data_IF_654293753319
#
_entry.id   IF_654293753319
#
_cell.length_a   1.000
_cell.length_b   1.000
_cell.length_c   1.000
_cell.angle_alpha   90.00
_cell.angle_beta   90.00
_cell.angle_gamma   90.00
#
_symmetry.space_group_name_H-M   'P 1'
#
loop_
_entity.id
_entity.type
_entity.pdbx_description
1 polymer ?
#
# COMPACT_ATOMS: atom_id res chain seq x y z
N UNK A 1 -3.71 -8.03 14.75
CA UNK A 1 -3.50 -6.85 14.23
C UNK A 1 -3.04 -6.74 12.87
N UNK A 2 -3.57 -5.96 11.99
CA UNK A 2 -3.20 -5.67 10.40
C UNK A 2 -1.85 -6.77 10.08
N UNK A 3 -0.80 -6.28 9.94
CA UNK A 3 0.63 -6.53 10.31
C UNK A 3 0.92 -8.03 10.90
N UNK A 4 0.25 -8.85 11.49
CA UNK A 4 0.41 -10.26 11.89
C UNK A 4 -0.77 -11.14 10.38
N UNK A 5 -1.10 -10.15 9.79
CA UNK A 5 -1.59 -10.63 8.62
C UNK A 5 -0.28 -11.01 7.57
N UNK A 6 0.84 -10.56 7.62
CA UNK A 6 1.55 -10.36 6.46
C UNK A 6 2.50 -11.62 6.79
N UNK A 7 2.21 -12.82 5.54
CA UNK A 7 2.98 -14.21 5.56
C UNK A 7 4.22 -14.31 4.93
N UNK A 8 4.52 -12.90 4.02
CA UNK A 8 5.95 -12.76 3.33
C UNK A 8 6.13 -11.50 3.00
N UNK A 9 6.82 -11.10 2.26
CA UNK A 9 6.75 -9.64 1.52
C UNK A 9 5.37 -9.07 1.27
N UNK A 10 4.03 -9.47 1.40
CA UNK A 10 2.91 -8.75 1.22
C UNK A 10 2.24 -10.12 2.12
N UNK A 11 0.80 -9.57 1.84
CA UNK A 11 0.14 -10.24 3.16
C UNK A 11 0.02 -11.91 2.38
N UNK A 12 -0.63 -12.42 1.37
CA UNK A 12 -0.20 -13.32 1.05
C UNK A 12 0.57 -13.75 0.21
N UNK A 13 1.54 -14.40 1.29
CA UNK A 13 3.04 -14.25 1.04
C UNK A 13 3.97 -13.67 -0.51
N UNK A 14 4.17 -13.84 -1.84
CA UNK A 14 5.38 -13.29 -2.73
C UNK A 14 4.39 -12.90 -3.87
N UNK A 15 3.65 -12.46 -3.72
CA UNK A 15 2.60 -11.83 -5.04
C UNK A 15 1.77 -10.91 -4.12
N UNK A 16 1.35 -9.72 -4.71
CA UNK A 16 0.49 -8.48 -4.80
C UNK A 16 -0.98 -9.23 -5.04
N UNK A 17 -1.49 -8.69 -3.93
CA UNK A 17 -3.37 -9.34 -3.90
C UNK A 17 -4.26 -8.07 -4.11
N UNK A 18 -5.01 -7.72 -4.03
CA UNK A 18 -6.14 -7.44 -3.94
C UNK A 18 -6.22 -6.47 -1.96
N UNK A 19 -5.86 -7.51 -1.15
CA UNK A 19 -5.56 -6.59 0.42
C UNK A 19 -4.38 -6.02 0.06
N UNK A 20 -3.05 -5.90 -0.82
CA UNK A 20 -1.80 -5.20 -0.49
C UNK A 20 -2.30 -4.16 -1.39
N UNK A 21 -3.08 -4.29 -2.29
CA UNK A 21 -4.03 -2.92 -3.00
C UNK A 21 -4.73 -1.84 -2.90
N UNK A 22 -5.61 -2.67 -1.78
CA UNK A 22 -6.25 -1.79 -0.68
C UNK A 22 -5.73 -1.26 0.46
N UNK A 23 -4.58 -1.31 1.18
CA UNK A 23 -3.72 -0.76 1.98
C UNK A 23 -3.09 0.32 0.90
N UNK A 24 -2.44 -0.31 -0.14
CA UNK A 24 -2.03 1.35 -0.67
C UNK A 24 -3.07 2.34 -1.09
N UNK A 25 -4.40 2.11 -1.40
CA UNK A 25 -5.48 2.80 -1.48
C UNK A 25 -5.70 3.64 -0.24
N UNK A 26 -5.78 2.84 0.98
CA UNK A 26 -6.46 3.27 2.11
C UNK A 26 -5.23 4.82 2.63
N UNK A 27 -3.95 4.28 2.24
CA UNK A 27 -2.90 4.89 2.96
C UNK A 27 -2.67 6.02 1.61
N UNK A 28 -2.15 5.87 0.62
CA UNK A 28 -2.18 7.17 -0.57
C UNK A 28 -3.34 7.68 -0.76
N UNK A 29 -3.69 7.22 -0.96
CA UNK A 29 -5.60 7.81 -1.68
C UNK A 29 -6.26 8.57 -0.70
N UNK A 30 -6.42 8.01 0.34
CA UNK A 30 -7.93 8.41 1.32
C UNK A 30 -6.95 8.80 2.88
N UNK A 31 -6.03 8.63 3.67
CA UNK A 31 -5.54 8.85 4.80
C UNK A 31 -4.50 10.17 4.92
N UNK A 32 -3.56 9.93 3.54
CA UNK A 32 -2.59 10.99 3.30
C UNK A 32 -3.43 12.39 2.74
N UNK A 33 -4.37 12.04 1.79
CA UNK A 33 -5.44 13.13 1.43
C UNK A 33 -6.43 13.87 2.17
N UNK A 34 -6.91 13.03 3.16
CA UNK A 34 -8.43 13.53 3.93
C UNK A 34 -7.63 13.68 5.26
N UNK A 35 -7.33 13.41 6.19
CA UNK A 35 -7.14 13.38 7.28
C UNK A 35 -5.43 14.00 7.70
N UNK A 36 -5.90 15.57 8.38
CA UNK A 36 -5.01 16.38 8.58
C UNK A 36 -3.79 15.45 9.57
N UNK A 37 -2.50 15.59 9.52
CA UNK A 37 -1.47 15.03 10.11
C UNK A 37 -1.05 13.56 10.44
N UNK A 38 -1.73 13.00 9.93
CA UNK A 38 -1.89 11.39 9.25
C UNK A 38 -0.03 11.20 9.08
N UNK A 39 0.60 9.75 10.00
CA UNK A 39 1.64 9.78 9.97
C UNK A 39 1.62 8.49 9.56
N UNK A 40 2.33 7.62 8.42
CA UNK A 40 2.46 6.18 8.29
C UNK A 40 3.78 5.66 9.04
N UNK A 41 4.44 6.69 9.62
CA UNK A 41 5.64 6.22 10.04
C UNK A 41 5.92 4.97 11.21
N UNK A 42 4.46 5.10 12.43
CA UNK A 42 4.71 3.90 13.18
C UNK A 42 4.04 2.76 12.63
N UNK A 43 3.99 2.65 11.20
CA UNK A 43 3.76 1.51 10.53
C UNK A 43 4.34 1.06 9.50
N UNK A 44 5.47 0.78 9.84
CA UNK A 44 6.97 0.93 9.16
C UNK A 44 6.66 -0.83 8.56
N UNK A 45 6.08 -1.85 8.73
CA UNK A 45 5.97 -3.26 8.22
C UNK A 45 4.60 -2.79 6.60
N UNK A 46 3.48 -2.43 6.89
CA UNK A 46 2.56 -1.95 6.50
C UNK A 46 3.11 -0.98 5.24
N UNK A 47 4.17 0.32 5.40
CA UNK A 47 4.79 0.92 4.82
C UNK A 47 5.48 0.51 3.33
N UNK A 48 6.17 -0.89 4.04
CA UNK A 48 7.04 -1.53 3.06
C UNK A 48 6.55 -2.41 2.18
N UNK A 49 4.92 -2.73 2.69
CA UNK A 49 4.28 -3.55 1.39
C UNK A 49 3.57 -2.21 0.02
N UNK A 50 3.00 -1.29 0.49
CA UNK A 50 2.56 0.12 0.13
C UNK A 50 3.81 0.56 -0.97
N UNK A 51 5.01 0.50 -0.67
CA UNK A 51 6.25 0.98 -1.23
C UNK A 51 6.12 0.07 -2.44
N UNK A 52 5.90 -1.31 -1.86
CA UNK A 52 5.90 -2.56 -2.99
C UNK A 52 4.94 -2.41 -4.13
N UNK A 53 3.37 -1.81 -3.49
CA UNK A 53 2.70 -1.98 -4.49
C UNK A 53 2.62 -0.70 -5.42
N UNK A 54 3.29 -0.15 -4.98
CA UNK A 54 3.53 1.49 -5.80
C UNK A 54 4.65 1.30 -6.76
N UNK A 55 5.69 0.23 -6.27
CA UNK A 55 6.80 0.25 -7.41
C UNK A 55 6.25 -0.77 -7.89
N UNK A 56 5.29 -1.61 -8.02
CA UNK A 56 4.94 -2.89 -8.87
C UNK A 56 4.15 -2.33 -10.19
N UNK A 57 5.22 -3.02 -11.50
CA UNK A 57 5.75 -2.08 -12.88
C UNK A 57 4.27 -2.00 -13.27
N UNK A 58 2.84 -3.17 -12.96
CA UNK A 58 1.54 -2.88 -13.60
C UNK A 58 1.09 -2.11 -13.05
N UNK A 59 0.89 -1.77 -11.30
CA UNK A 59 0.09 -0.59 -10.71
C UNK A 59 0.62 0.87 -11.38
N UNK A 60 2.15 0.74 -11.37
CA UNK A 60 2.72 2.04 -11.71
C UNK A 60 2.37 2.59 -12.90
N UNK A 61 2.27 1.88 -14.06
CA UNK A 61 1.83 1.96 -15.38
C UNK A 61 0.64 2.36 -15.54
N UNK A 62 -0.45 1.60 -14.30
CA UNK A 62 -1.92 1.96 -14.52
C UNK A 62 -2.28 3.39 -13.62
N UNK A 63 -1.15 3.52 -12.60
CA UNK A 63 -1.48 5.02 -12.44
C UNK A 63 -1.07 6.17 -13.14
N UNK A 64 0.24 5.86 -13.83
CA UNK A 64 0.88 6.61 -14.38
C UNK A 64 -0.34 7.01 -15.33
N UNK A 65 -1.65 6.62 -16.06
CA UNK A 65 -2.19 6.96 -16.86
C UNK A 65 -3.66 7.80 -16.37
N UNK A 66 -3.75 7.19 -14.96
CA UNK A 66 -5.28 7.82 -14.10
C UNK A 66 -4.88 9.01 -13.05
N UNK A 67 -2.99 9.42 -12.99
CA UNK A 67 -2.81 10.56 -12.08
C UNK A 67 -4.02 11.75 -12.68
N UNK A 68 -5.07 11.87 -11.92
CA UNK A 68 -5.68 13.21 -12.64
C UNK A 68 -4.97 14.62 -11.54
#
# INVERSE_FOLDING_TARGET
MLTSMIQGEYFMESKVTFADIQLFDLFENVLSKFIPGFSAAPYSKLVAIVNRVQTNPEIAAYSAKHTS
#
